data_IF_160863786978
#
_entry.id   IF_160863786978
#
_cell.length_a   1.000
_cell.length_b   1.000
_cell.length_c   1.000
_cell.angle_alpha   90.00
_cell.angle_beta   90.00
_cell.angle_gamma   90.00
#
_symmetry.space_group_name_H-M   'P 1'
#
loop_
_entity.id
_entity.type
_entity.pdbx_description
1 polymer ?
#
# COMPACT_ATOMS: atom_id res chain seq x y z
N UNK A 1 -10.35 17.23 -29.44
CA UNK A 1 -9.37 16.76 -29.25
C UNK A 1 -8.94 15.82 -29.86
N UNK A 2 -8.48 15.04 -30.69
CA UNK A 2 -8.44 13.46 -31.24
C UNK A 2 -7.69 12.86 -29.96
N UNK A 3 -8.25 11.72 -29.98
CA UNK A 3 -7.54 10.59 -28.82
C UNK A 3 -6.46 9.82 -30.05
N UNK A 4 -5.40 9.19 -29.10
CA UNK A 4 -4.81 8.10 -29.77
C UNK A 4 -5.36 6.66 -30.19
N UNK A 5 -6.40 6.42 -29.60
CA UNK A 5 -6.96 5.37 -30.51
C UNK A 5 -8.08 5.75 -31.28
N UNK A 6 -8.27 7.18 -32.37
CA UNK A 6 -8.81 7.70 -33.18
C UNK A 6 -7.82 7.81 -34.71
N UNK A 7 -6.58 7.75 -34.14
CA UNK A 7 -5.44 8.20 -35.32
C UNK A 7 -4.56 6.67 -35.65
N UNK A 8 -4.56 5.93 -34.55
CA UNK A 8 -3.72 4.45 -34.38
C UNK A 8 -4.52 3.10 -34.31
N UNK A 9 -4.59 2.42 -34.73
CA UNK A 9 -5.36 1.13 -34.85
C UNK A 9 -4.17 0.25 -34.43
N UNK A 10 -4.45 -0.12 -33.28
CA UNK A 10 -3.09 -0.83 -32.52
C UNK A 10 -2.77 -2.29 -32.86
N UNK A 11 -4.26 -2.86 -33.64
CA UNK A 11 -3.85 -4.39 -34.45
C UNK A 11 -3.34 -4.95 -35.78
N UNK A 12 -3.48 -2.95 -36.56
CA UNK A 12 -3.41 -2.91 -37.72
C UNK A 12 -2.00 -2.32 -38.41
N UNK A 13 -1.90 -1.08 -37.30
CA UNK A 13 -1.10 0.00 -37.38
C UNK A 13 -0.04 -0.53 -37.59
N UNK A 14 1.08 -0.42 -37.80
CA UNK A 14 2.66 -0.53 -37.72
C UNK A 14 3.33 0.63 -37.37
N UNK A 15 4.25 0.60 -35.96
CA UNK A 15 4.83 1.53 -35.19
C UNK A 15 6.23 0.92 -35.57
N UNK A 16 7.31 1.94 -35.94
CA UNK A 16 8.59 2.12 -36.02
C UNK A 16 9.02 2.55 -34.75
N UNK A 17 8.86 3.97 -34.61
CA UNK A 17 9.36 4.32 -33.58
C UNK A 17 8.94 5.33 -32.83
N UNK A 18 8.65 6.28 -32.31
CA UNK A 18 8.79 6.89 -31.10
C UNK A 18 9.92 8.25 -30.61
N UNK A 19 9.21 9.07 -31.16
CA UNK A 19 10.24 10.35 -30.63
C UNK A 19 9.41 11.14 -29.69
N UNK A 20 10.11 11.55 -28.35
CA UNK A 20 9.65 12.80 -27.39
C UNK A 20 10.29 13.61 -27.96
N UNK A 21 9.75 15.25 -28.03
CA UNK A 21 9.97 16.30 -28.00
C UNK A 21 9.75 16.82 -27.00
N UNK A 22 10.83 17.90 -26.90
CA UNK A 22 11.21 18.53 -25.59
C UNK A 22 11.19 19.96 -25.99
N UNK A 23 10.08 21.15 -24.87
CA UNK A 23 10.13 22.77 -24.97
C UNK A 23 11.22 23.06 -25.43
N UNK A 24 12.45 22.57 -24.89
CA UNK A 24 13.94 22.71 -26.03
C UNK A 24 14.29 22.79 -26.55
N UNK A 25 13.09 22.23 -27.96
CA UNK A 25 13.66 21.59 -28.98
C UNK A 25 13.96 20.63 -29.25
N UNK A 26 14.99 19.56 -28.29
CA UNK A 26 15.88 18.55 -28.01
C UNK A 26 14.65 17.03 -28.19
N UNK A 27 14.87 16.15 -28.89
CA UNK A 27 14.01 15.59 -29.27
C UNK A 27 15.12 14.05 -28.94
N UNK A 28 14.26 12.99 -28.77
CA UNK A 28 14.56 11.94 -28.04
C UNK A 28 14.16 10.53 -28.49
N UNK A 29 14.14 9.85 -29.28
CA UNK A 29 13.60 8.88 -29.73
C UNK A 29 13.71 7.72 -29.13
N UNK A 30 12.80 6.59 -29.45
CA UNK A 30 13.05 5.14 -29.50
C UNK A 30 12.95 4.34 -30.73
N UNK A 31 13.49 3.49 -31.22
CA UNK A 31 12.87 2.57 -32.34
C UNK A 31 12.87 1.22 -32.37
N UNK A 32 11.95 0.33 -32.85
CA UNK A 32 12.29 -0.87 -32.51
C UNK A 32 12.20 -1.29 -34.56
N UNK A 33 12.70 -2.56 -34.75
CA UNK A 33 12.82 -3.33 -35.49
C UNK A 33 11.29 -3.24 -36.73
N UNK A 34 10.71 -3.84 -35.52
CA UNK A 34 9.21 -4.43 -35.44
C UNK A 34 8.04 -3.51 -35.22
N UNK A 35 6.70 -3.77 -35.64
CA UNK A 35 5.66 -3.20 -34.60
C UNK A 35 5.82 -3.30 -33.02
N UNK A 36 5.62 -2.11 -32.69
CA UNK A 36 5.97 -1.62 -30.95
C UNK A 36 5.10 -2.36 -30.30
N UNK A 37 3.79 -2.29 -31.00
CA UNK A 37 2.36 -3.34 -30.31
C UNK A 37 2.59 -4.66 -30.26
N UNK A 38 3.00 -5.50 -30.60
CA UNK A 38 3.26 -6.64 -30.09
C UNK A 38 4.27 -7.48 -29.37
N UNK A 39 3.97 -6.60 -27.99
CA UNK A 39 4.66 -7.42 -26.78
C UNK A 39 5.95 -6.84 -26.97
N UNK A 40 6.45 -6.20 -27.20
CA UNK A 40 7.88 -5.82 -27.10
C UNK A 40 8.19 -4.70 -26.32
N UNK A 41 8.37 -4.88 -24.88
CA UNK A 41 8.85 -3.59 -24.23
C UNK A 41 9.75 -2.64 -24.69
N UNK A 42 9.05 -1.66 -24.98
CA UNK A 42 10.11 -0.10 -25.09
C UNK A 42 10.91 0.17 -24.08
N UNK A 43 12.25 -0.50 -25.23
CA UNK A 43 13.73 -0.11 -24.15
C UNK A 43 14.14 1.10 -25.10
N UNK A 44 14.80 1.84 -23.52
CA UNK A 44 15.19 3.24 -24.05
C UNK A 44 16.96 2.53 -25.08
N UNK A 45 16.95 2.84 -25.87
CA UNK A 45 18.29 2.71 -26.38
C UNK A 45 19.86 2.14 -26.23
N UNK A 46 19.83 1.03 -26.49
CA UNK A 46 21.73 0.64 -26.58
C UNK A 46 21.67 1.12 -28.30
N UNK A 47 22.53 1.98 -28.65
CA UNK A 47 23.76 1.88 -29.33
C UNK A 47 22.93 2.28 -31.03
N UNK A 48 21.96 2.62 -31.03
CA UNK A 48 21.41 3.32 -32.24
C UNK A 48 21.62 4.78 -33.04
N UNK A 49 22.27 5.07 -33.88
CA UNK A 49 22.64 6.31 -34.20
C UNK A 49 21.94 6.65 -35.32
N UNK A 50 21.22 5.81 -36.34
CA UNK A 50 20.90 5.76 -37.04
C UNK A 50 19.18 6.01 -37.28
N UNK A 51 18.86 6.64 -38.48
CA UNK A 51 17.35 6.99 -38.35
C UNK A 51 16.40 5.69 -39.04
N UNK A 52 15.19 5.40 -38.17
CA UNK A 52 14.70 4.21 -39.03
C UNK A 52 12.52 4.58 -39.47
N UNK A 53 12.68 5.32 -40.62
CA UNK A 53 11.32 5.05 -41.09
C UNK A 53 11.14 6.95 -40.59
N UNK A 54 12.11 7.78 -40.78
CA UNK A 54 12.55 9.37 -40.65
C UNK A 54 12.05 9.38 -38.87
N UNK A 55 12.48 8.25 -38.13
CA UNK A 55 12.59 8.46 -36.53
C UNK A 55 14.14 8.56 -36.50
N UNK A 56 14.30 9.60 -35.48
CA UNK A 56 15.87 10.20 -35.15
C UNK A 56 15.98 9.08 -34.05
N UNK A 57 17.31 8.24 -33.59
CA UNK A 57 17.12 7.57 -33.14
C UNK A 57 18.92 7.81 -32.56
N UNK A 58 18.68 7.84 -30.90
CA UNK A 58 20.03 8.05 -30.50
C UNK A 58 20.35 6.98 -29.17
N UNK A 59 21.34 7.28 -28.66
CA UNK A 59 22.09 6.09 -27.86
C UNK A 59 21.88 6.59 -26.55
N UNK A 60 21.91 6.57 -25.57
CA UNK A 60 21.92 7.30 -24.03
C UNK A 60 20.33 8.02 -23.54
N UNK A 61 19.52 7.98 -24.40
CA UNK A 61 18.50 8.91 -23.87
C UNK A 61 17.68 9.22 -22.82
N UNK A 62 17.91 8.04 -21.94
CA UNK A 62 16.94 7.91 -20.69
C UNK A 62 16.93 9.18 -19.59
N UNK A 63 18.79 8.92 -19.45
CA UNK A 63 19.34 10.06 -18.53
C UNK A 63 19.60 11.82 -19.06
N UNK A 64 19.58 11.72 -20.35
CA UNK A 64 19.87 13.11 -20.93
C UNK A 64 18.01 13.65 -20.93
N UNK A 65 17.04 13.08 -20.69
CA UNK A 65 16.06 13.44 -21.21
C UNK A 65 15.31 13.95 -19.42
N UNK A 66 15.72 13.73 -18.38
CA UNK A 66 15.49 13.99 -17.21
C UNK A 66 15.92 15.38 -16.70
N UNK A 67 14.98 15.86 -16.22
CA UNK A 67 14.42 17.02 -15.77
C UNK A 67 13.99 18.02 -17.23
N UNK A 68 13.73 17.18 -18.36
CA UNK A 68 13.15 17.56 -19.31
C UNK A 68 11.52 17.96 -19.74
N UNK A 69 11.15 19.14 -20.04
CA UNK A 69 9.56 19.23 -20.07
C UNK A 69 9.11 18.66 -21.36
N UNK A 70 8.68 17.67 -21.66
CA UNK A 70 7.98 17.09 -22.48
C UNK A 70 6.80 18.11 -23.03
N UNK A 71 7.00 18.54 -24.58
CA UNK A 71 5.37 19.40 -25.54
C UNK A 71 5.17 18.39 -26.11
N UNK A 72 5.11 17.27 -27.04
CA UNK A 72 5.07 16.48 -27.64
C UNK A 72 5.38 14.92 -27.94
N UNK A 73 4.87 14.21 -28.29
CA UNK A 73 5.31 12.64 -28.81
C UNK A 73 4.72 12.36 -29.99
N UNK A 74 5.77 11.93 -30.70
CA UNK A 74 5.73 11.58 -32.21
C UNK A 74 5.94 10.17 -32.82
N UNK A 75 4.29 9.48 -33.10
CA UNK A 75 4.78 8.35 -33.71
C UNK A 75 5.18 8.28 -34.96
N UNK A 76 6.09 7.61 -35.27
CA UNK A 76 6.55 6.70 -36.83
C UNK A 76 6.04 5.99 -37.53
N UNK A 77 4.81 5.97 -38.35
CA UNK A 77 4.40 4.93 -38.71
C UNK A 77 4.21 4.20 -40.39
N UNK A 78 3.46 3.43 -40.81
CA UNK A 78 3.70 3.02 -41.67
C UNK A 78 2.55 3.95 -42.79
N UNK A 79 1.97 4.87 -41.71
CA UNK A 79 0.60 5.87 -42.30
C UNK A 79 1.27 7.27 -42.27
N UNK A 80 2.53 7.72 -41.57
CA UNK A 80 3.49 8.64 -41.56
C UNK A 80 3.27 8.85 -40.76
N UNK A 81 4.25 10.14 -40.13
CA UNK A 81 4.49 10.36 -38.87
C UNK A 81 2.91 11.27 -38.24
N UNK A 82 2.92 11.00 -36.90
CA UNK A 82 1.12 11.55 -35.75
C UNK A 82 2.43 12.03 -34.83
N UNK A 83 1.71 13.31 -34.48
CA UNK A 83 2.24 13.71 -33.07
C UNK A 83 0.96 14.14 -32.40
N UNK A 84 1.42 14.42 -31.25
CA UNK A 84 0.35 14.62 -30.10
C UNK A 84 0.96 14.99 -29.17
N UNK A 85 0.22 16.51 -28.85
CA UNK A 85 1.15 17.15 -28.49
C UNK A 85 0.49 16.67 -26.50
N UNK A 86 1.80 16.77 -25.86
CA UNK A 86 1.39 16.30 -24.13
C UNK A 86 1.73 17.82 -23.72
N UNK A 87 0.59 18.23 -22.96
CA UNK A 87 1.14 19.78 -22.13
C UNK A 87 1.92 19.48 -20.97
N UNK A 88 3.03 20.14 -20.97
CA UNK A 88 3.65 20.29 -19.64
C UNK A 88 4.20 19.08 -18.62
N UNK A 89 4.46 18.12 -19.30
CA UNK A 89 5.25 16.73 -18.77
C UNK A 89 6.57 16.89 -18.42
N UNK A 90 6.68 16.97 -17.19
CA UNK A 90 8.29 17.15 -16.55
C UNK A 90 8.89 15.90 -16.29
N UNK A 91 10.36 15.41 -16.58
CA UNK A 91 10.69 14.35 -16.70
C UNK A 91 11.00 14.39 -15.50
N UNK A 92 11.21 13.72 -14.51
CA UNK A 92 11.62 13.91 -13.66
C UNK A 92 12.67 12.65 -13.18
N UNK A 93 13.97 13.32 -12.40
CA UNK A 93 15.06 12.27 -11.86
C UNK A 93 14.54 11.64 -10.89
N UNK A 94 15.18 10.54 -10.67
CA UNK A 94 14.80 9.53 -9.31
C UNK A 94 16.42 10.08 -8.47
N UNK A 95 15.74 10.05 -7.30
CA UNK A 95 17.21 10.24 -6.34
C UNK A 95 17.60 8.79 -5.98
N UNK A 96 16.84 7.78 -6.27
CA UNK A 96 16.98 6.31 -5.18
C UNK A 96 16.96 6.85 -3.96
N UNK A 97 17.43 7.80 -3.06
CA UNK A 97 17.46 7.90 -1.78
C UNK A 97 16.25 7.32 -1.28
N UNK A 98 15.95 6.38 -0.14
CA UNK A 98 15.25 6.02 0.57
C UNK A 98 14.88 7.28 1.79
N UNK A 99 13.26 7.43 2.18
CA UNK A 99 13.17 7.97 3.53
C UNK A 99 12.78 6.64 4.64
N UNK A 100 12.62 7.03 6.17
CA UNK A 100 12.30 6.20 6.70
C UNK A 100 11.45 7.36 7.65
N UNK A 101 10.66 7.17 8.30
CA UNK A 101 9.39 8.36 9.16
C UNK A 101 9.25 6.97 10.44
N UNK A 102 9.85 7.64 11.49
CA UNK A 102 9.48 6.88 13.00
C UNK A 102 8.09 6.29 13.26
N UNK A 103 7.77 5.28 13.49
CA UNK A 103 6.16 4.98 14.29
C UNK A 103 6.01 5.85 15.53
N UNK A 104 5.02 6.45 15.62
CA UNK A 104 4.62 7.11 16.76
C UNK A 104 3.48 6.75 17.52
N UNK A 105 3.67 7.46 19.21
CA UNK A 105 1.95 6.84 19.97
C UNK A 105 1.35 8.18 19.41
N UNK A 106 -0.35 7.59 19.52
CA UNK A 106 -1.25 8.73 19.06
C UNK A 106 -1.46 9.75 19.93
N UNK A 107 0.06 9.94 20.77
CA UNK A 107 -0.47 10.94 21.63
C UNK A 107 0.96 11.96 21.61
N UNK A 108 1.82 11.50 20.49
CA UNK A 108 2.70 12.43 19.52
C UNK A 108 2.33 13.27 18.68
N UNK A 109 2.81 14.69 18.50
CA UNK A 109 2.60 15.57 17.66
C UNK A 109 3.51 15.76 16.45
N UNK A 110 4.74 14.73 16.80
CA UNK A 110 5.34 14.78 15.40
C UNK A 110 6.22 13.66 15.21
N UNK A 111 6.92 13.35 14.17
CA UNK A 111 7.46 11.77 13.67
C UNK A 111 8.89 12.01 12.89
N UNK A 112 9.82 11.23 13.60
CA UNK A 112 11.07 11.70 12.77
C UNK A 112 11.32 11.25 11.66
N UNK A 113 11.96 11.81 10.58
CA UNK A 113 12.44 11.48 9.40
C UNK A 113 13.77 11.42 9.12
N UNK A 114 14.08 10.39 8.52
CA UNK A 114 15.47 10.31 8.06
C UNK A 114 15.73 9.97 6.92
N UNK A 115 17.15 9.94 6.30
CA UNK A 115 17.07 9.31 4.95
C UNK A 115 18.73 8.54 4.88
N UNK A 116 18.31 7.47 4.02
CA UNK A 116 19.60 6.72 4.04
C UNK A 116 20.79 7.45 3.19
N UNK A 117 21.00 8.23 2.14
CA UNK A 117 22.17 9.10 1.71
C UNK A 117 21.18 10.78 2.13
N UNK A 118 22.34 11.67 1.80
CA UNK A 118 22.13 13.12 2.06
C UNK A 118 21.37 13.35 0.32
N UNK A 119 19.95 14.40 0.58
CA UNK A 119 19.22 14.56 -0.46
C UNK A 119 19.92 15.56 -1.43
N UNK A 120 20.38 15.61 -3.31
CA UNK A 120 20.86 16.25 -3.60
C UNK A 120 20.50 17.94 -3.47
N UNK A 121 21.45 18.51 -3.61
CA UNK A 121 21.46 20.32 -3.11
C UNK A 121 20.14 20.99 -3.92
N UNK A 122 20.20 20.76 -5.00
CA UNK A 122 18.83 21.38 -5.87
C UNK A 122 17.30 20.95 -5.28
N UNK A 123 17.48 19.78 -4.36
CA UNK A 123 16.04 19.09 -4.00
C UNK A 123 15.55 19.75 -2.77
N UNK A 124 14.36 20.58 -3.55
CA UNK A 124 13.44 21.53 -2.36
C UNK A 124 12.70 20.49 -1.39
N UNK A 125 13.04 19.90 -0.53
CA UNK A 125 11.69 19.42 -0.12
C UNK A 125 10.76 19.92 0.41
N UNK A 126 9.37 19.38 -0.09
CA UNK A 126 8.04 19.24 0.67
C UNK A 126 7.78 18.20 1.19
N UNK A 127 6.90 18.24 2.30
CA UNK A 127 6.60 17.18 3.30
C UNK A 127 4.98 17.26 3.38
N UNK A 128 4.27 16.51 2.68
CA UNK A 128 2.63 15.95 3.67
C UNK A 128 2.74 14.34 3.75
N UNK A 129 1.70 14.29 4.66
CA UNK A 129 0.92 13.44 5.42
C UNK A 129 0.19 12.97 5.07
N UNK A 130 -0.64 11.81 4.36
CA UNK A 130 -2.09 11.75 3.81
C UNK A 130 -2.10 12.26 2.57
N UNK A 131 -1.84 13.24 2.06
CA UNK A 131 -1.69 14.43 1.08
C UNK A 131 -1.96 16.17 1.99
N UNK A 132 -1.88 15.58 3.01
CA UNK A 132 -1.86 17.32 3.56
C UNK A 132 -0.66 17.29 3.79
N UNK A 133 -0.25 18.80 3.60
CA UNK A 133 1.15 19.55 3.61
C UNK A 133 1.69 19.64 5.11
N UNK A 134 2.42 19.07 5.65
CA UNK A 134 2.73 19.64 6.89
C UNK A 134 4.13 20.14 7.10
N UNK A 135 5.09 21.03 8.02
CA UNK A 135 6.40 21.00 8.20
C UNK A 135 7.38 20.39 8.52
N UNK A 136 8.89 19.83 8.23
CA UNK A 136 9.75 19.49 9.01
C UNK A 136 10.44 20.40 9.40
N UNK A 137 10.83 20.48 10.85
CA UNK A 137 12.00 21.23 11.42
C UNK A 137 13.05 20.41 11.86
N UNK A 138 14.04 20.42 11.76
CA UNK A 138 15.28 19.72 12.63
C UNK A 138 15.09 17.80 12.42
N UNK A 139 14.49 17.32 11.24
CA UNK A 139 13.99 16.26 10.77
C UNK A 139 12.74 15.52 12.01
N UNK A 140 12.25 16.58 12.06
CA UNK A 140 10.65 16.03 12.20
C UNK A 140 9.65 16.80 11.60
N UNK A 141 9.10 15.58 11.61
CA UNK A 141 7.26 16.69 10.59
C UNK A 141 6.82 16.73 11.90
N UNK A 142 5.86 18.18 11.69
CA UNK A 142 4.93 18.40 12.17
C UNK A 142 3.31 17.44 11.99
N UNK A 143 3.29 17.07 12.31
CA UNK A 143 1.78 15.59 12.18
C UNK A 143 0.73 15.96 12.40
N UNK A 144 0.77 16.59 13.51
CA UNK A 144 -0.73 17.04 14.72
C UNK A 144 -0.96 15.79 15.44
N UNK A 145 -2.30 15.37 15.06
CA UNK A 145 -3.33 14.12 16.02
C UNK A 145 -3.63 13.74 14.49
N UNK A 146 -3.17 11.99 14.40
CA UNK A 146 -3.05 11.53 13.40
C UNK A 146 -4.51 10.15 13.84
N UNK A 147 -5.12 9.53 13.18
CA UNK A 147 -5.80 8.41 13.75
C UNK A 147 -4.58 7.07 13.98
N UNK A 148 -5.34 6.52 14.16
CA UNK A 148 -4.51 4.74 14.57
C UNK A 148 -4.44 4.64 13.13
N UNK A 149 -3.11 3.38 12.90
CA UNK A 149 -3.07 2.83 11.37
C UNK A 149 -1.72 3.82 10.80
N UNK A 150 -1.50 3.04 9.31
CA UNK A 150 -0.62 3.46 8.61
C UNK A 150 -1.24 4.57 8.21
N UNK A 151 0.22 5.64 7.87
CA UNK A 151 -0.11 7.09 7.18
C UNK A 151 1.43 7.06 6.03
N UNK A 152 0.38 7.55 5.19
CA UNK A 152 1.92 7.67 3.90
C UNK A 152 2.30 9.12 3.97
N UNK A 153 3.73 8.74 3.94
CA UNK A 153 4.43 10.12 3.85
C UNK A 153 5.24 10.50 2.13
N UNK A 154 4.58 11.91 1.60
CA UNK A 154 5.08 11.94 0.57
C UNK A 154 5.67 13.05 0.84
N UNK A 155 7.31 13.41 0.08
CA UNK A 155 8.42 14.35 0.27
C UNK A 155 8.83 14.64 -1.09
N UNK A 156 8.31 15.28 -1.71
CA UNK A 156 7.67 16.23 -3.05
C UNK A 156 9.45 17.39 -3.54
N UNK A 157 9.88 17.01 -4.53
CA UNK A 157 10.57 18.25 -4.68
C UNK A 157 10.22 19.36 -5.26
N UNK A 158 9.76 20.79 -4.65
CA UNK A 158 9.13 21.78 -4.85
C UNK A 158 9.56 22.51 -6.43
N UNK A 159 11.17 22.22 -6.84
CA UNK A 159 11.07 22.56 -8.40
C UNK A 159 10.77 21.49 -9.09
N UNK A 160 10.03 20.37 -9.22
CA UNK A 160 9.52 19.37 -9.72
C UNK A 160 10.98 18.72 -10.57
N UNK A 161 12.16 19.02 -9.80
CA UNK A 161 13.06 18.06 -10.80
C UNK A 161 13.18 16.76 -10.39
N UNK A 162 12.90 16.27 -9.11
CA UNK A 162 13.10 15.22 -8.45
C UNK A 162 11.96 14.51 -8.66
N UNK A 163 11.58 13.04 -8.84
CA UNK A 163 10.44 12.20 -8.18
C UNK A 163 10.38 11.93 -7.00
N UNK A 164 8.93 12.33 -6.37
CA UNK A 164 8.53 12.12 -4.74
C UNK A 164 9.22 11.03 -4.44
N UNK A 165 9.63 10.77 -3.13
CA UNK A 165 10.45 10.00 -2.29
C UNK A 165 8.94 9.45 -1.25
N UNK A 166 8.57 8.50 -1.66
CA UNK A 166 7.50 7.99 -0.72
C UNK A 166 8.01 7.22 0.45
N UNK A 167 7.17 7.11 1.49
CA UNK A 167 7.06 6.21 2.71
C UNK A 167 5.96 6.07 3.71
N UNK A 168 6.04 5.07 4.53
CA UNK A 168 5.04 5.04 5.37
C UNK A 168 5.42 5.07 6.93
N UNK A 169 4.53 5.37 7.62
CA UNK A 169 4.70 5.29 9.23
C UNK A 169 3.16 5.07 9.95
N UNK A 170 3.25 3.92 11.31
CA UNK A 170 2.33 4.29 11.76
C UNK A 170 2.28 5.20 13.14
N UNK A 171 0.78 5.04 13.20
CA UNK A 171 0.32 5.62 14.54
C UNK A 171 -0.18 4.81 15.41
N UNK A 172 0.26 4.60 16.36
CA UNK A 172 0.08 3.75 17.72
C UNK A 172 -0.46 4.07 19.10
N UNK A 173 -1.04 2.92 19.51
CA UNK A 173 -2.21 2.80 20.78
C UNK A 173 -1.24 1.79 21.82
N UNK A 174 -1.18 2.24 23.25
CA UNK A 174 -0.69 1.02 23.89
C UNK A 174 -2.30 1.14 24.17
N UNK A 175 -3.38 1.28 24.36
CA UNK A 175 -4.59 0.60 25.01
C UNK A 175 -5.08 -0.54 23.48
N UNK A 176 -5.45 -1.53 24.94
CA UNK A 176 -6.00 -2.86 24.30
C UNK A 176 -7.39 -3.13 24.57
N UNK A 177 -7.84 -2.62 22.97
CA UNK A 177 -9.71 -2.73 23.53
C UNK A 177 -10.46 -3.51 23.82
N UNK A 178 -9.47 -4.84 23.21
CA UNK A 178 -9.93 -6.17 22.88
C UNK A 178 -10.18 -7.14 24.38
N UNK A 179 -10.45 -7.96 24.76
CA UNK A 179 -9.87 -9.28 25.63
C UNK A 179 -10.91 -10.51 24.68
N UNK A 180 -10.31 -11.36 25.61
CA UNK A 180 -10.95 -12.98 25.15
C UNK A 180 -12.28 -13.06 26.37
N UNK A 181 -13.27 -13.76 26.00
CA UNK A 181 -13.78 -13.99 26.68
C UNK A 181 -14.47 -15.60 26.49
N UNK A 182 -13.70 -16.66 27.57
CA UNK A 182 -13.79 -17.90 27.20
C UNK A 182 -15.05 -18.53 27.58
N UNK A 183 -16.20 -17.77 28.09
CA UNK A 183 -17.54 -18.19 27.99
C UNK A 183 -18.05 -18.03 26.66
N UNK A 184 -17.68 -17.24 25.90
CA UNK A 184 -18.53 -17.31 25.15
C UNK A 184 -17.44 -17.60 23.41
N UNK A 185 -16.51 -17.74 23.89
CA UNK A 185 -15.06 -18.16 23.04
C UNK A 185 -15.08 -17.32 21.60
N UNK A 186 -15.42 -15.72 22.08
CA UNK A 186 -14.90 -14.80 20.99
C UNK A 186 -14.26 -13.72 21.86
N UNK A 187 -13.34 -12.62 20.83
CA UNK A 187 -13.31 -11.30 21.58
C UNK A 187 -14.56 -10.37 21.83
N UNK A 188 -14.57 -9.59 22.96
CA UNK A 188 -15.29 -8.97 23.39
C UNK A 188 -14.59 -7.79 23.72
N UNK A 189 -14.88 -6.48 23.52
CA UNK A 189 -14.63 -5.02 24.10
C UNK A 189 -14.20 -5.48 25.51
N UNK A 190 -13.02 -4.52 25.51
CA UNK A 190 -12.41 -4.43 27.30
C UNK A 190 -13.37 -3.13 27.70
N UNK A 191 -12.85 -3.35 29.60
CA UNK A 191 -13.56 -2.60 29.99
C UNK A 191 -13.14 -1.05 29.53
N UNK A 192 -14.07 -0.65 29.91
CA UNK A 192 -14.14 0.75 29.44
C UNK A 192 -13.80 1.19 27.63
N UNK A 193 -14.02 0.15 26.95
CA UNK A 193 -14.11 0.71 25.33
C UNK A 193 -15.50 0.67 24.88
N UNK A 194 -15.23 1.79 23.67
CA UNK A 194 -16.89 1.60 23.17
C UNK A 194 -16.62 0.84 21.65
N UNK A 195 -18.10 0.32 21.75
CA UNK A 195 -18.27 -0.67 20.38
C UNK A 195 -17.49 -0.25 19.48
N UNK A 196 -17.15 1.38 18.75
CA UNK A 196 -16.91 1.50 17.74
C UNK A 196 -15.28 1.76 17.87
N UNK A 197 -14.71 1.49 19.29
CA UNK A 197 -13.13 1.36 19.83
C UNK A 197 -12.91 -0.14 19.04
N UNK A 198 -13.63 -1.08 19.72
CA UNK A 198 -13.33 -2.50 19.55
C UNK A 198 -13.76 -3.06 17.91
N UNK A 199 -14.39 -2.37 17.47
CA UNK A 199 -14.95 -2.65 16.04
C UNK A 199 -13.84 -2.44 15.44
N UNK A 200 -13.11 -0.93 15.22
CA UNK A 200 -12.26 -0.84 14.31
C UNK A 200 -11.16 -1.58 14.85
N UNK A 201 -10.70 -2.00 16.30
CA UNK A 201 -9.62 -2.50 16.46
C UNK A 201 -9.48 -4.34 15.73
N UNK A 202 -10.69 -5.22 15.71
CA UNK A 202 -11.60 -6.08 15.49
C UNK A 202 -10.75 -5.65 13.39
N UNK A 203 -11.07 -4.28 12.82
CA UNK A 203 -10.89 -4.38 11.63
C UNK A 203 -9.11 -3.76 10.68
N UNK A 204 -8.92 -3.75 11.72
CA UNK A 204 -7.08 -3.32 12.34
C UNK A 204 -6.21 -4.86 12.29
N UNK A 205 -7.13 -6.16 12.57
CA UNK A 205 -6.11 -6.86 12.26
C UNK A 205 -5.57 -7.54 11.50
N UNK A 206 -4.03 -7.43 11.64
CA UNK A 206 -3.07 -8.22 10.19
C UNK A 206 -2.85 -9.41 10.40
N UNK A 207 -2.84 -10.00 11.41
CA UNK A 207 -2.22 -11.60 11.71
C UNK A 207 -3.09 -11.97 12.61
N UNK A 208 -3.24 -13.98 12.85
CA UNK A 208 -3.47 -14.39 14.03
C UNK A 208 -2.29 -15.09 13.63
N UNK A 209 -1.59 -15.44 15.05
CA UNK A 209 -0.62 -16.66 15.37
C UNK A 209 -1.65 -17.36 16.18
N UNK A 210 -1.98 -18.59 15.80
CA UNK A 210 -2.05 -19.89 16.57
C UNK A 210 -1.01 -21.07 16.89
N UNK A 211 -0.71 -21.12 18.51
CA UNK A 211 0.39 -21.57 18.45
C UNK A 211 1.94 -21.40 17.53
N UNK A 212 2.09 -21.62 16.84
CA UNK A 212 3.67 -21.28 16.26
C UNK A 212 2.91 -21.25 14.57
N UNK A 213 1.73 -21.47 14.00
CA UNK A 213 1.34 -21.12 12.51
C UNK A 213 0.62 -19.24 12.85
N UNK A 214 1.34 -19.01 11.80
CA UNK A 214 0.71 -17.49 11.16
C UNK A 214 -0.23 -18.02 10.47
N UNK A 215 -1.08 -16.98 10.24
CA UNK A 215 -2.10 -16.67 10.01
C UNK A 215 -2.51 -15.38 9.20
N UNK A 216 -2.13 -14.70 8.01
CA UNK A 216 -2.48 -13.58 7.44
C UNK A 216 -4.16 -13.07 7.71
N UNK A 217 -4.61 -11.94 8.04
CA UNK A 217 -5.76 -11.06 7.72
C UNK A 217 -6.06 -11.08 6.56
N UNK A 218 -5.46 -10.49 5.52
CA UNK A 218 -5.24 -10.42 4.38
C UNK A 218 -4.84 -10.44 3.46
N UNK A 219 -4.96 -10.08 2.31
CA UNK A 219 -4.08 -10.61 0.86
C UNK A 219 -4.18 -11.84 0.46
N UNK A 220 -3.39 -12.46 -0.30
CA UNK A 220 -3.58 -13.89 -1.05
C UNK A 220 -3.22 -14.75 -0.07
N UNK A 221 -4.26 -15.87 0.04
CA UNK A 221 -3.92 -16.90 0.46
C UNK A 221 -4.44 -16.82 2.39
N UNK A 222 -5.17 -15.53 3.01
CA UNK A 222 -5.02 -15.28 4.27
C UNK A 222 -6.28 -15.70 4.81
N UNK A 223 -6.36 -16.32 5.73
CA UNK A 223 -7.55 -17.01 6.32
C UNK A 223 -8.49 -16.06 7.97
N UNK A 224 -9.25 -15.88 7.50
CA UNK A 224 -10.12 -14.56 8.69
C UNK A 224 -9.99 -15.87 9.69
N UNK A 225 -9.54 -15.61 11.04
CA UNK A 225 -9.67 -16.20 11.95
C UNK A 225 -10.95 -15.26 13.24
N UNK A 226 -10.23 -14.18 13.13
CA UNK A 226 -11.22 -13.40 13.86
C UNK A 226 -12.38 -12.50 13.36
N UNK A 227 -13.37 -12.88 13.36
CA UNK A 227 -15.25 -11.83 12.46
C UNK A 227 -15.11 -10.84 13.01
N UNK A 228 -15.56 -10.20 12.26
CA UNK A 228 -16.01 -8.97 13.05
C UNK A 228 -16.57 -8.28 14.02
N UNK A 229 -17.45 -9.27 14.43
CA UNK A 229 -18.69 -9.49 15.72
C UNK A 229 -17.04 -10.01 17.12
N UNK A 230 -15.95 -10.34 16.60
CA UNK A 230 -15.20 -11.02 17.61
C UNK A 230 -14.88 -12.42 17.57
N UNK A 231 -16.13 -12.79 17.21
CA UNK A 231 -16.02 -14.84 16.72
C UNK A 231 -15.06 -15.08 16.61
N UNK A 232 -14.30 -16.08 16.95
CA UNK A 232 -13.75 -16.91 16.18
C UNK A 232 -14.08 -17.75 15.16
N UNK A 233 -13.10 -18.04 14.00
CA UNK A 233 -13.55 -19.06 13.07
C UNK A 233 -12.29 -20.20 13.31
N UNK A 234 -12.59 -21.28 13.89
CA UNK A 234 -11.92 -22.28 13.90
C UNK A 234 -11.68 -23.53 13.49
N UNK A 235 -12.60 -23.54 12.71
CA UNK A 235 -12.71 -24.20 11.14
C UNK A 235 -11.22 -24.62 10.58
N UNK A 236 -11.44 -25.81 10.21
CA UNK A 236 -9.80 -26.13 10.22
C UNK A 236 -8.08 -25.78 10.85
N UNK A 237 -8.62 -25.46 12.36
CA UNK A 237 -7.76 -25.31 13.33
C UNK A 237 -7.52 -26.47 14.19
N UNK A 238 -6.58 -26.93 14.86
CA UNK A 238 -6.44 -27.91 15.56
C UNK A 238 -6.31 -27.01 16.84
N UNK A 239 -7.33 -27.21 17.74
CA UNK A 239 -7.73 -26.13 18.63
C UNK A 239 -7.77 -27.11 20.26
N UNK A 240 -7.04 -26.42 21.19
CA UNK A 240 -6.86 -27.45 22.62
C UNK A 240 -7.29 -26.56 23.36
N UNK A 241 -7.51 -27.17 24.91
CA UNK A 241 -7.26 -25.82 25.83
C UNK A 241 -6.07 -24.90 25.91
N UNK A 242 -4.90 -25.57 25.36
CA UNK A 242 -3.32 -25.24 25.66
C UNK A 242 -3.49 -24.48 25.08
N UNK A 243 -3.78 -24.26 23.67
CA UNK A 243 -3.76 -23.18 22.37
C UNK A 243 -3.40 -22.07 22.93
N UNK A 244 -2.70 -21.07 22.24
CA UNK A 244 -2.56 -19.78 22.23
C UNK A 244 -2.65 -18.90 21.23
N UNK A 245 -3.26 -17.84 21.44
CA UNK A 245 -3.66 -17.28 20.38
C UNK A 245 -2.61 -15.53 20.25
N UNK A 246 -2.73 -15.02 20.12
CA UNK A 246 -1.45 -13.95 19.77
C UNK A 246 -1.94 -12.93 18.71
N UNK A 247 -2.79 -11.82 18.22
CA UNK A 247 -3.30 -11.57 17.80
C UNK A 247 -2.64 -9.83 17.43
N UNK A 248 -1.84 -9.49 16.10
CA UNK A 248 -1.52 -8.32 15.70
C UNK A 248 -2.08 -7.42 14.87
N UNK A 249 -2.89 -6.10 15.17
CA UNK A 249 -3.16 -5.21 14.76
C UNK A 249 -2.57 -3.85 14.35
N UNK A 250 -2.67 -3.48 13.54
CA UNK A 250 -2.10 -2.19 13.24
C UNK A 250 -2.69 -1.11 13.38
N UNK A 251 -2.04 -0.27 14.12
CA UNK A 251 -2.26 0.54 15.41
C UNK A 251 -2.01 0.67 16.95
N UNK A 252 -1.51 -0.96 17.09
CA UNK A 252 -1.41 -1.20 18.57
C UNK A 252 -0.79 -1.72 18.84
N UNK A 253 0.11 -1.26 19.57
CA UNK A 253 1.57 -1.38 19.92
C UNK A 253 1.52 -2.99 20.39
N UNK A 254 0.64 -3.42 21.43
CA UNK A 254 0.73 -4.59 21.65
C UNK A 254 -0.56 -5.97 21.10
N UNK A 255 0.58 -6.82 21.18
CA UNK A 255 -0.48 -7.65 20.97
C UNK A 255 -1.31 -8.47 21.53
N UNK A 256 -2.58 -8.65 21.58
CA UNK A 256 -3.39 -9.48 21.90
C UNK A 256 -3.03 -11.01 22.41
N UNK A 257 -2.63 -11.32 23.28
CA UNK A 257 -2.32 -12.91 23.81
C UNK A 257 -3.10 -13.73 24.76
N UNK A 258 -3.59 -14.53 24.31
CA UNK A 258 -4.56 -15.45 25.15
C UNK A 258 -4.59 -17.27 24.83
N UNK A 259 -4.65 -17.71 25.96
CA UNK A 259 -5.17 -19.40 26.05
C UNK A 259 -6.50 -19.49 25.58
N UNK A 260 -6.93 -20.42 24.41
CA UNK A 260 -8.39 -20.68 24.11
C UNK A 260 -8.60 -22.02 25.17
N UNK A 261 -9.81 -21.38 25.65
CA UNK A 261 -10.37 -22.65 26.23
C UNK A 261 -12.15 -22.93 25.61
N UNK A 262 -12.09 -23.99 25.39
CA UNK A 262 -13.82 -23.98 24.70
C UNK A 262 -15.13 -23.76 26.22
N UNK A 263 -15.81 -23.11 25.12
CA UNK A 263 -16.60 -22.64 26.11
C UNK A 263 -17.70 -23.86 26.81
N UNK A 264 -17.66 -23.51 28.13
CA UNK A 264 -18.42 -25.33 29.10
C UNK A 264 -20.08 -24.59 28.96
N UNK A 265 -20.60 -25.34 28.20
CA UNK A 265 -22.23 -25.36 28.69
C UNK A 265 -22.56 -25.68 29.70
N UNK A 266 -22.84 -24.88 30.73
CA UNK A 266 -23.23 -24.44 32.10
C UNK A 266 -24.57 -24.93 31.89
N UNK A 267 -25.33 -25.41 32.26
CA UNK A 267 -26.59 -26.40 32.58
C UNK A 267 -26.95 -26.16 33.89
N UNK A 268 -27.91 -24.64 34.10
CA UNK A 268 -28.47 -25.25 35.49
C UNK A 268 -29.53 -25.74 35.59
N UNK A 269 -29.66 -26.92 36.49
CA UNK A 269 -30.38 -27.71 36.53
C UNK A 269 -31.61 -26.61 37.83
N UNK A 270 -32.72 -26.29 36.54
CA UNK A 270 -34.00 -25.63 37.43
C UNK A 270 -34.55 -27.02 38.69
N UNK A 271 -34.52 -26.58 39.70
CA UNK A 271 -34.66 -28.17 40.38
C UNK A 271 -36.39 -27.83 41.11
N UNK A 272 -36.86 -26.53 40.85
CA UNK A 272 -38.10 -26.02 40.99
C UNK A 272 -39.53 -27.34 40.06
N UNK A 273 -38.93 -27.81 39.69
CA UNK A 273 -39.28 -28.91 38.93
C UNK A 273 -39.68 -30.58 39.53
N UNK A 274 -40.59 -30.83 40.57
CA UNK A 274 -40.53 -32.09 41.33
C UNK A 274 -40.51 -33.05 40.42
N UNK A 275 -40.18 -33.11 39.09
CA UNK A 275 -40.17 -34.50 38.67
C UNK A 275 -38.91 -34.74 37.99
N UNK A 276 -38.09 -35.68 38.22
CA UNK A 276 -37.09 -35.98 37.38
C UNK A 276 -37.16 -37.18 36.88
N UNK A 277 -36.59 -37.26 35.82
CA UNK A 277 -36.98 -38.62 34.88
C UNK A 277 -35.19 -39.26 34.01
N UNK A 278 -35.33 -40.65 34.92
CA UNK A 278 -33.98 -41.19 34.93
C UNK A 278 -34.09 -41.29 32.99
N UNK A 279 -33.17 -41.86 32.79
CA UNK A 279 -32.84 -42.41 31.57
C UNK A 279 -33.63 -44.11 31.04
N UNK A 280 -34.70 -44.43 30.87
CA UNK A 280 -35.43 -45.68 30.95
C UNK A 280 -36.64 -45.59 31.59
N UNK A 281 -36.94 -44.73 32.07
CA UNK A 281 -38.40 -44.30 32.94
C UNK A 281 -38.66 -43.94 31.55
N UNK A 282 -40.11 -45.07 31.52
CA UNK A 282 -41.44 -44.94 30.75
C UNK A 282 -42.29 -44.50 31.95
N UNK A 283 -43.57 -44.12 31.73
CA UNK A 283 -44.37 -43.52 31.79
C UNK A 283 -45.87 -44.46 31.31
#
# INVERSE_FOLDING_TARGET
KETFSSLLDTTTDKVYGVTVNTTDGTNYGLRHLENIWHGSKLAWGTGYTTEVHGCPVSSAHYKSIMGKTIDSVTYYTDKGMITFDVPDVKVQKTTGIKATVADIMNTDTSAAVTFDQTLPADFKAQYAVDGTAVSCTDGKLAVGTLALGTHKVEIADASGNYAAIVTEFTVNTDKMPASYDSNETKLVAAEGITAEEFSAYIKSISKVKVDDTEYAATGKGSKIIVKEDGTLDLTDLQVTDTTVFEITAVGYKNNLTFTYKEAKNTFELNTSSETLYTKGSTK
#
